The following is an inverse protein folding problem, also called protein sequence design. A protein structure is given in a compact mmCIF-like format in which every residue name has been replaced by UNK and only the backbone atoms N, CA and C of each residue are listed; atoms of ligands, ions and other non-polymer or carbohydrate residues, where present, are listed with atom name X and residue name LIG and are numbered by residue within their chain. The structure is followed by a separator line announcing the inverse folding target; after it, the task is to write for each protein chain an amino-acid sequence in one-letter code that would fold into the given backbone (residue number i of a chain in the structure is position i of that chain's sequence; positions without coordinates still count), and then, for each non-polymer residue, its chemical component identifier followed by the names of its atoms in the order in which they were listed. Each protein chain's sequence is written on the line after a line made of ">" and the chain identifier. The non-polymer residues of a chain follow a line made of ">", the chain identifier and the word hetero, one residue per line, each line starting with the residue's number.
data_IF_986682278360
#
_entry.id   IF_986682278360
#
_cell.length_a   1.000
_cell.length_b   1.000
_cell.length_c   1.000
_cell.angle_alpha   90.00
_cell.angle_beta   90.00
_cell.angle_gamma   90.00
#
_symmetry.space_group_name_H-M   'P 1'
#
loop_
_entity.id
_entity.type
_entity.pdbx_description
1 polymer ?
#
# COMPACT_ATOMS: atom_id res chain seq x y z
N UNK A 1 2.43 -0.64 -8.82
CA UNK A 1 1.22 -0.34 -9.26
C UNK A 1 0.17 -2.21 -10.19
N UNK A 2 -0.86 -1.93 -9.87
CA UNK A 2 -1.77 -2.94 -10.55
C UNK A 2 -1.03 -2.88 -12.18
N UNK A 3 -0.31 -1.86 -12.71
CA UNK A 3 0.22 -2.09 -14.47
C UNK A 3 1.23 -3.16 -14.95
N UNK A 4 1.13 -4.10 -13.59
CA UNK A 4 2.37 -5.32 -14.61
C UNK A 4 3.68 -4.72 -14.65
N UNK A 5 3.98 -3.95 -14.00
CA UNK A 5 5.67 -3.64 -13.94
C UNK A 5 6.00 -3.81 -12.90
N UNK A 6 5.70 -4.96 -12.22
CA UNK A 6 6.01 -5.37 -11.12
C UNK A 6 6.29 -5.01 -9.70
N UNK A 7 6.81 -5.37 -8.66
CA UNK A 7 7.19 -4.75 -7.11
C UNK A 7 8.46 -3.57 -7.15
N UNK A 8 8.13 -2.21 -6.54
CA UNK A 8 9.74 -1.37 -6.55
C UNK A 8 9.43 -1.38 -4.88
N UNK A 9 10.61 -1.14 -4.39
CA UNK A 9 10.67 -1.10 -3.41
C UNK A 9 10.39 0.19 -2.48
N UNK A 10 9.64 0.75 -1.73
CA UNK A 10 9.45 1.55 -0.85
C UNK A 10 10.51 1.94 0.47
N UNK A 11 10.83 3.53 0.42
CA UNK A 11 11.98 3.64 0.88
C UNK A 11 11.33 3.10 2.72
N UNK A 12 12.09 2.80 3.59
CA UNK A 12 11.31 2.49 5.23
C UNK A 12 11.97 3.98 5.50
N UNK A 13 11.23 4.97 6.45
CA UNK A 13 11.40 5.79 7.33
C UNK A 13 12.01 5.47 8.48
N UNK A 14 12.16 6.13 9.37
CA UNK A 14 12.94 5.90 10.65
C UNK A 14 13.83 4.71 10.91
N UNK A 15 14.90 4.44 12.11
CA UNK A 15 15.43 3.29 12.59
C UNK A 15 14.62 2.07 12.59
N UNK A 16 15.00 1.03 12.34
CA UNK A 16 13.77 0.30 12.69
C UNK A 16 13.79 0.06 14.36
N UNK A 17 13.11 -0.95 14.76
CA UNK A 17 12.89 -1.07 16.61
C UNK A 17 12.24 -2.34 16.48
N UNK A 18 12.72 -2.75 17.67
CA UNK A 18 12.04 -4.78 17.61
C UNK A 18 10.70 -4.44 17.96
N UNK A 19 9.73 -5.11 17.67
CA UNK A 19 8.26 -5.40 17.97
C UNK A 19 7.38 -3.81 17.43
N UNK A 20 8.01 -3.12 17.04
CA UNK A 20 7.50 -2.09 16.40
C UNK A 20 7.33 -2.09 14.73
N UNK A 21 6.00 -1.31 14.40
CA UNK A 21 6.10 -0.68 13.44
C UNK A 21 6.87 -0.21 12.54
N UNK A 22 6.63 0.04 11.06
CA UNK A 22 8.08 0.66 10.71
C UNK A 22 7.41 1.70 9.59
N UNK A 23 6.91 2.99 9.53
CA UNK A 23 6.35 3.65 8.21
C UNK A 23 7.37 3.44 7.16
N UNK A 24 7.16 3.88 6.06
CA UNK A 24 7.23 3.60 4.34
C UNK A 24 6.44 4.49 3.69
N UNK A 25 7.52 5.30 2.59
CA UNK A 25 6.92 5.70 1.58
C UNK A 25 7.07 5.02 0.20
N UNK A 26 6.92 5.17 -0.74
CA UNK A 26 6.87 5.39 -1.89
C UNK A 26 6.22 6.87 -3.08
N UNK A 27 7.09 7.45 -3.80
CA UNK A 27 6.92 8.44 -4.51
C UNK A 27 6.85 7.83 -5.86
N UNK A 28 5.05 7.80 -5.98
CA UNK A 28 4.65 7.23 -7.26
C UNK A 28 3.86 8.81 -7.85
N UNK A 29 4.15 8.39 -9.48
CA UNK A 29 3.83 9.55 -10.95
C UNK A 29 3.16 8.71 -11.17
N UNK A 30 1.76 9.15 -11.70
CA UNK A 30 0.67 8.08 -12.75
C UNK A 30 1.86 8.71 -14.28
N UNK A 31 1.13 7.93 -14.73
CA UNK A 31 1.83 8.09 -15.91
C UNK A 31 0.62 8.78 -16.95
N UNK A 32 -0.54 8.59 -16.43
CA UNK A 32 -1.48 9.21 -17.13
C UNK A 32 -2.98 9.60 -16.44
N UNK A 33 -3.85 10.28 -16.61
CA UNK A 33 -5.28 10.46 -15.85
C UNK A 33 -5.99 8.76 -15.93
N UNK A 34 -6.79 8.90 -15.37
CA UNK A 34 -7.68 7.16 -14.64
C UNK A 34 -7.61 6.78 -13.22
N UNK A 35 -8.12 5.54 -13.38
CA UNK A 35 -7.66 4.84 -12.22
C UNK A 35 -6.99 3.56 -12.28
N UNK A 36 -6.21 3.85 -11.22
CA UNK A 36 -4.92 2.92 -10.67
C UNK A 36 -5.50 1.61 -10.14
N UNK A 37 -4.52 0.88 -9.78
CA UNK A 37 -4.86 -0.26 -8.17
C UNK A 37 -3.06 0.13 -7.85
N UNK A 38 -3.10 0.37 -6.77
CA UNK A 38 -2.20 0.33 -5.30
C UNK A 38 -1.89 -0.60 -4.80
N UNK A 39 -0.99 -1.42 -4.61
CA UNK A 39 -0.57 -2.74 -3.65
C UNK A 39 0.39 -2.50 -3.29
N UNK A 40 0.80 -2.72 -1.87
CA UNK A 40 1.75 -2.67 -1.05
C UNK A 40 2.24 -4.60 -0.16
N UNK A 41 3.51 -4.90 -0.54
CA UNK A 41 3.70 -5.68 0.64
C UNK A 41 4.97 -5.53 1.34
N UNK A 42 4.86 -6.10 2.39
CA UNK A 42 6.39 -6.04 3.52
C UNK A 42 6.60 -7.41 3.14
N UNK A 43 8.39 -7.66 3.58
CA UNK A 43 8.65 -8.25 3.70
C UNK A 43 10.03 -8.65 4.84
N UNK A 44 9.57 -9.85 5.82
CA UNK A 44 10.37 -9.65 7.26
C UNK A 44 12.19 -9.65 7.18
N UNK A 45 12.03 -10.19 8.62
CA UNK A 45 14.07 -10.23 8.20
C UNK A 45 14.48 -11.61 7.65
N UNK A 46 13.39 -12.83 7.53
CA UNK A 46 13.61 -14.02 7.79
C UNK A 46 12.74 -14.42 6.12
N UNK A 47 12.82 -13.25 5.68
CA UNK A 47 11.99 -13.71 3.93
C UNK A 47 10.16 -13.71 4.14
N UNK A 48 9.94 -14.28 5.13
CA UNK A 48 8.41 -14.09 5.17
C UNK A 48 7.42 -12.72 4.27
N UNK A 49 7.19 -13.30 3.29
CA UNK A 49 6.06 -12.27 2.40
C UNK A 49 4.76 -12.58 2.57
N UNK A 50 4.12 -11.23 2.82
CA UNK A 50 2.67 -11.42 2.70
C UNK A 50 1.97 -12.43 1.56
N UNK A 51 0.84 -12.89 1.86
CA UNK A 51 -0.07 -13.56 1.15
C UNK A 51 -0.63 -12.70 -0.17
N UNK A 52 -0.30 -13.37 -1.56
CA UNK A 52 -1.63 -12.32 -2.32
C UNK A 52 -2.97 -12.46 -1.75
N UNK A 53 -3.77 -13.74 -1.47
CA UNK A 53 -4.66 -13.98 -1.21
C UNK A 53 -4.84 -14.64 0.63
N UNK A 54 -6.01 -13.91 1.11
CA UNK A 54 -6.87 -14.51 2.12
C UNK A 54 -6.48 -15.84 2.20
N UNK A 55 -5.85 -16.43 3.81
CA UNK A 55 -5.63 -17.73 4.46
C UNK A 55 -7.25 -18.58 4.62
N UNK A 56 -7.02 -19.40 3.75
CA UNK A 56 -8.73 -20.06 4.32
C UNK A 56 -8.78 -20.97 5.81
N UNK A 57 -7.32 -21.31 5.78
CA UNK A 57 -7.46 -22.17 7.17
C UNK A 57 -7.41 -20.96 8.12
N UNK A 58 -7.18 -19.66 8.24
CA UNK A 58 -7.00 -18.61 9.35
C UNK A 58 -8.83 -17.89 9.72
N UNK A 59 -9.40 -18.58 8.98
CA UNK A 59 -10.72 -17.39 9.28
C UNK A 59 -10.67 -15.92 8.90
N UNK A 60 -11.33 -15.03 9.81
CA UNK A 60 -10.99 -13.72 10.01
C UNK A 60 -9.89 -13.29 10.81
N UNK A 61 -8.96 -14.46 11.38
CA UNK A 61 -7.85 -14.14 12.01
C UNK A 61 -6.82 -14.09 11.60
N UNK A 62 -5.76 -13.04 12.03
CA UNK A 62 -4.35 -12.83 10.98
C UNK A 62 -4.44 -12.32 9.63
N UNK A 63 -5.43 -11.49 9.08
CA UNK A 63 -5.38 -10.51 8.07
C UNK A 63 -4.32 -10.02 7.91
N UNK A 64 -3.52 -10.80 6.83
CA UNK A 64 -2.21 -10.58 6.36
C UNK A 64 -1.70 -9.97 4.96
N UNK A 65 -2.77 -10.79 3.89
CA UNK A 65 -3.22 -10.73 2.43
C UNK A 65 -2.93 -9.17 2.14
N UNK A 66 -2.29 -8.82 0.96
CA UNK A 66 -1.91 -8.04 0.34
C UNK A 66 -3.04 -7.11 -0.18
N UNK A 67 -3.82 -5.81 -0.04
CA UNK A 67 -5.21 -5.42 0.12
C UNK A 67 -4.79 -4.42 -1.20
N UNK A 68 -5.50 -4.62 -2.16
CA UNK A 68 -5.26 -3.37 -3.30
C UNK A 68 -6.66 -2.29 -2.67
N UNK A 69 -5.80 -1.07 -3.32
CA UNK A 69 -6.14 0.29 -2.88
C UNK A 69 -6.53 0.69 -4.51
N UNK A 70 -7.96 0.72 -5.13
CA UNK A 70 -8.36 1.76 -6.00
C UNK A 70 -8.55 3.50 -5.71
N UNK A 71 -7.31 3.59 -6.74
CA UNK A 71 -7.03 5.45 -7.00
C UNK A 71 -7.65 6.11 -8.02
N UNK A 72 -8.10 6.97 -8.29
CA UNK A 72 -8.76 8.07 -9.18
C UNK A 72 -7.10 9.11 -9.35
N UNK A 73 -6.56 9.35 -10.57
CA UNK A 73 -6.20 10.12 -10.86
C UNK A 73 -7.06 11.18 -11.57
N UNK A 74 -6.83 12.63 -11.23
CA UNK A 74 -7.58 13.31 -12.37
C UNK A 74 -6.87 14.72 -12.82
N UNK A 75 -7.34 15.23 -13.76
CA UNK A 75 -6.51 16.42 -14.20
C UNK A 75 -6.25 17.66 -13.28
N UNK A 76 -6.78 18.12 -12.65
CA UNK A 76 -7.17 18.80 -11.63
C UNK A 76 -7.44 18.68 -10.26
N UNK A 77 -6.64 18.73 -9.04
CA UNK A 77 -6.88 18.41 -8.03
C UNK A 77 -8.45 19.69 -7.63
N UNK A 78 -9.24 19.02 -7.50
CA UNK A 78 -10.24 19.59 -6.64
C UNK A 78 -10.06 20.26 -5.52
N UNK A 79 -10.26 21.22 -5.20
CA UNK A 79 -9.76 21.90 -4.21
C UNK A 79 -11.32 21.11 -3.10
N UNK A 80 -11.07 20.01 -2.43
CA UNK A 80 -11.95 20.03 -1.44
C UNK A 80 -11.19 20.66 -0.15
N UNK A 81 -12.13 21.96 0.18
CA UNK A 81 -12.15 22.74 1.20
C UNK A 81 -12.94 21.69 2.68
N UNK A 82 -11.56 21.35 3.19
CA UNK A 82 -11.67 20.47 4.30
C UNK A 82 -12.58 21.02 5.15
N UNK A 83 -14.04 20.33 5.37
CA UNK A 83 -14.97 20.72 6.51
C UNK A 83 -15.02 19.21 7.18
N UNK A 84 -13.58 19.26 8.11
CA UNK A 84 -13.58 18.52 9.28
C UNK A 84 -14.76 19.09 10.30
N UNK A 85 -15.66 18.32 10.18
CA UNK A 85 -16.62 18.74 11.49
C UNK A 85 -16.75 17.12 12.50
N UNK A 86 -16.22 17.69 13.80
CA UNK A 86 -15.67 17.14 14.93
C UNK A 86 -17.50 17.12 15.73
#
# INVERSE_FOLDING_TARGET
>A
TGDGRGWREGRLLETERPFAWRLWEYMWTPEEVGRYILRCRAIDGAGGVQPDLQRSDCESYAANWIVPVEVAVVPQPQTYEEEFVI
#
